data_IF_857086420243
#
_entry.id   IF_857086420243
#
_cell.length_a   1.000
_cell.length_b   1.000
_cell.length_c   1.000
_cell.angle_alpha   90.00
_cell.angle_beta   90.00
_cell.angle_gamma   90.00
#
_symmetry.space_group_name_H-M   'P 1'
#
loop_
_entity.id
_entity.type
_entity.pdbx_description
1 polymer ?
#
# COMPACT_ATOMS: atom_id res chain seq x y z
N UNK A 1 -1.60 24.95 -8.26
CA UNK A 1 -2.67 23.94 -7.82
C UNK A 1 -2.85 23.67 -6.60
N UNK A 2 -4.09 23.65 -5.71
CA UNK A 2 -4.49 23.54 -4.64
C UNK A 2 -4.10 21.98 -4.74
N UNK A 3 -3.87 21.55 -3.33
CA UNK A 3 -3.61 19.80 -2.93
C UNK A 3 -3.34 19.41 -1.72
N UNK A 4 -3.80 18.30 -1.50
CA UNK A 4 -3.14 17.26 -0.12
C UNK A 4 -3.06 16.47 -0.75
N UNK A 5 -1.49 15.91 0.18
CA UNK A 5 -1.00 14.33 -0.11
C UNK A 5 -0.54 13.94 0.89
N UNK A 6 -0.78 12.41 1.08
CA UNK A 6 -0.40 11.91 2.47
C UNK A 6 0.88 10.90 1.39
N UNK A 7 1.99 10.72 2.25
CA UNK A 7 3.09 9.87 1.66
C UNK A 7 3.29 9.12 2.67
N UNK A 8 3.26 7.55 2.58
CA UNK A 8 3.74 6.80 3.14
C UNK A 8 4.70 5.91 2.53
N UNK A 9 6.09 5.90 3.11
CA UNK A 9 6.96 4.69 2.85
C UNK A 9 6.92 3.67 3.91
N UNK A 10 7.18 2.57 2.70
CA UNK A 10 7.31 1.05 3.34
C UNK A 10 8.30 0.39 2.61
N UNK A 11 8.61 -0.56 3.59
CA UNK A 11 9.56 -1.60 3.27
C UNK A 11 8.64 -2.96 2.86
N UNK A 12 8.54 -3.29 1.88
CA UNK A 12 7.27 -4.96 1.95
C UNK A 12 8.74 -6.21 1.88
N UNK A 13 8.27 -6.89 2.46
CA UNK A 13 8.51 -8.15 2.65
C UNK A 13 7.62 -9.23 2.25
N UNK A 14 7.34 -9.95 0.99
CA UNK A 14 6.50 -10.83 0.54
C UNK A 14 6.79 -11.87 0.74
N UNK A 15 6.07 -13.19 2.29
CA UNK A 15 6.62 -14.43 2.18
C UNK A 15 5.60 -15.13 1.39
N UNK A 16 5.71 -15.80 0.20
CA UNK A 16 4.70 -16.16 -0.43
C UNK A 16 4.95 -18.14 -0.59
N UNK A 17 4.09 -18.66 -0.49
CA UNK A 17 3.95 -20.06 -0.43
C UNK A 17 3.44 -20.45 -2.38
N UNK A 18 4.36 -20.38 -3.37
CA UNK A 18 4.25 -20.66 -4.68
C UNK A 18 3.60 -22.57 -5.09
N UNK A 19 2.79 -22.70 -5.76
CA UNK A 19 2.38 -24.62 -6.34
C UNK A 19 2.70 -23.92 -7.58
N UNK A 20 3.44 -24.56 -8.25
CA UNK A 20 3.06 -24.44 -9.62
C UNK A 20 2.01 -26.21 -10.37
N UNK A 21 1.47 -26.03 -11.01
CA UNK A 21 0.18 -27.53 -11.31
C UNK A 21 0.92 -27.92 -12.74
N UNK A 22 1.26 -26.54 -13.07
CA UNK A 22 1.84 -26.75 -14.75
C UNK A 22 2.89 -26.19 -15.18
N UNK A 23 3.29 -26.17 -16.70
CA UNK A 23 3.98 -25.14 -16.68
C UNK A 23 3.85 -23.57 -17.29
N UNK A 24 2.76 -23.52 -17.26
CA UNK A 24 1.96 -22.06 -17.60
C UNK A 24 0.61 -22.12 -16.38
N UNK A 25 0.46 -22.87 -15.35
CA UNK A 25 -0.49 -22.48 -14.36
C UNK A 25 0.44 -22.52 -13.01
N UNK A 26 0.29 -21.63 -12.20
CA UNK A 26 0.36 -21.36 -10.90
C UNK A 26 -0.13 -20.41 -9.93
N UNK A 27 0.64 -20.86 -8.53
CA UNK A 27 -0.75 -20.21 -7.48
C UNK A 27 0.54 -19.93 -6.31
N UNK A 28 0.38 -18.36 -6.44
CA UNK A 28 1.03 -18.06 -5.43
C UNK A 28 -0.03 -17.54 -4.08
N UNK A 29 0.54 -17.67 -2.87
CA UNK A 29 -0.60 -16.92 -1.49
C UNK A 29 0.44 -17.18 -0.80
N UNK A 30 0.23 -15.53 0.36
CA UNK A 30 0.88 -15.66 1.73
C UNK A 30 0.98 -14.50 1.80
N UNK A 31 1.47 -14.04 3.41
CA UNK A 31 1.41 -12.41 3.78
C UNK A 31 2.52 -11.47 2.88
N UNK A 32 2.47 -10.73 3.24
CA UNK A 32 3.19 -9.12 3.33
C UNK A 32 3.39 -8.60 4.21
N UNK A 33 4.66 -8.42 5.07
CA UNK A 33 5.13 -8.03 6.16
C UNK A 33 5.43 -6.09 5.63
N UNK A 34 4.77 -5.61 5.79
CA UNK A 34 5.10 -3.95 5.28
C UNK A 34 5.91 -3.64 6.83
N UNK A 35 6.78 -2.71 6.89
CA UNK A 35 7.48 -1.61 7.74
C UNK A 35 7.20 -0.30 6.96
N UNK A 36 6.53 0.72 7.51
CA UNK A 36 5.91 1.75 7.47
C UNK A 36 7.57 2.90 8.31
N UNK A 37 8.30 2.97 7.50
CA UNK A 37 9.02 3.52 8.31
C UNK A 37 8.76 5.10 8.62
N UNK A 38 8.09 5.97 7.05
CA UNK A 38 7.77 6.95 6.84
C UNK A 38 6.52 7.88 6.59
N UNK A 39 5.96 8.58 7.11
CA UNK A 39 4.95 8.50 7.18
C UNK A 39 4.57 10.34 6.46
N UNK A 40 4.38 11.06 6.18
CA UNK A 40 4.19 12.62 5.90
C UNK A 40 3.01 12.91 4.93
N UNK A 41 2.26 13.87 5.44
CA UNK A 41 0.85 14.88 4.78
C UNK A 41 1.86 16.34 4.34
N UNK A 42 1.24 16.24 3.53
CA UNK A 42 1.56 17.93 2.84
C UNK A 42 0.22 18.35 1.87
N UNK A 43 0.20 19.79 2.62
CA UNK A 43 -1.15 20.37 2.23
C UNK A 43 -0.85 21.79 1.46
N UNK A 44 -1.01 21.65 0.29
CA UNK A 44 -1.11 23.33 0.12
C UNK A 44 -2.26 24.16 -0.46
N UNK A 45 -2.67 25.06 0.17
CA UNK A 45 -3.61 25.94 -0.32
C UNK A 45 -3.26 27.48 -0.75
N UNK A 46 -4.37 28.20 -1.14
CA UNK A 46 -4.32 29.61 -1.07
C UNK A 46 -5.03 30.38 -0.26
N UNK A 47 -4.74 31.22 0.44
CA UNK A 47 -5.65 32.04 1.58
C UNK A 47 -5.12 32.90 0.99
N UNK A 48 -6.02 34.40 0.74
CA UNK A 48 -5.94 35.60 0.48
C UNK A 48 -4.98 36.04 -0.26
N UNK A 49 -4.95 35.33 -1.10
CA UNK A 49 -3.80 35.62 -2.80
C UNK A 49 -2.10 34.91 -2.24
N UNK A 50 -2.27 34.40 -0.59
CA UNK A 50 -0.74 34.07 -0.55
C UNK A 50 -0.63 32.51 -0.79
N UNK A 51 0.25 32.02 -1.22
CA UNK A 51 0.16 30.42 -1.17
C UNK A 51 0.95 30.07 0.09
N UNK A 52 0.14 29.31 0.86
CA UNK A 52 0.51 28.40 2.16
C UNK A 52 1.06 26.82 1.82
N UNK A 53 2.13 26.87 2.91
CA UNK A 53 2.35 25.10 2.69
C UNK A 53 2.66 24.63 3.89
N UNK A 54 1.90 23.50 4.42
CA UNK A 54 1.97 22.79 5.64
C UNK A 54 2.46 21.74 5.22
N UNK A 55 3.16 21.03 5.76
CA UNK A 55 4.13 19.74 6.03
C UNK A 55 3.99 19.06 7.18
N UNK A 56 3.62 17.84 7.51
CA UNK A 56 3.38 17.54 9.02
C UNK A 56 4.29 15.91 8.49
N UNK A 57 5.57 15.69 9.25
CA UNK A 57 5.71 14.18 9.56
C UNK A 57 5.76 13.76 10.59
N UNK A 58 5.68 12.22 10.41
CA UNK A 58 5.44 11.26 11.30
C UNK A 58 3.84 11.23 12.22
N UNK A 59 2.79 10.81 10.76
CA UNK A 59 1.32 10.96 10.95
C UNK A 59 1.02 10.00 11.83
N UNK A 60 1.36 9.47 12.93
CA UNK A 60 0.82 7.96 13.27
C UNK A 60 0.56 6.98 12.50
N UNK A 61 1.39 6.82 11.82
CA UNK A 61 1.26 5.56 10.84
C UNK A 61 1.60 4.06 11.56
N UNK A 62 1.21 3.41 11.41
CA UNK A 62 1.04 1.67 12.12
C UNK A 62 2.55 1.41 11.61
N UNK A 63 3.67 1.02 12.40
CA UNK A 63 4.98 1.09 12.11
C UNK A 63 4.99 -0.38 11.04
N UNK A 64 4.47 -1.24 11.74
CA UNK A 64 4.22 -2.66 10.73
C UNK A 64 2.72 -3.01 10.79
N UNK A 65 2.44 -4.02 9.32
CA UNK A 65 1.17 -4.12 9.09
C UNK A 65 1.48 -5.26 8.00
N UNK A 66 0.55 -6.31 8.20
CA UNK A 66 0.44 -7.64 7.18
C UNK A 66 -0.96 -7.70 6.20
N UNK A 67 -0.48 -7.41 5.16
CA UNK A 67 -1.40 -7.94 3.78
C UNK A 67 -1.46 -9.54 3.90
N UNK A 68 -2.63 -9.39 3.21
CA UNK A 68 -2.77 -10.87 2.34
C UNK A 68 -2.79 -10.67 1.08
N UNK A 69 -1.31 -11.45 0.19
CA UNK A 69 -1.18 -11.56 -1.05
C UNK A 69 -1.84 -12.75 -1.82
N UNK A 70 -2.05 -12.98 -2.90
CA UNK A 70 -2.47 -14.35 -4.11
C UNK A 70 -2.08 -13.58 -5.50
N UNK A 71 -0.92 -14.79 -5.55
CA UNK A 71 -1.00 -14.31 -7.35
C UNK A 71 -1.43 -16.06 -7.92
N UNK A 72 -1.90 -15.27 -9.25
CA UNK A 72 -2.78 -16.76 -10.28
C UNK A 72 -1.41 -16.00 -11.23
N UNK A 73 -0.44 -17.48 -11.59
CA UNK A 73 0.22 -17.36 -13.11
C UNK A 73 -0.87 -18.04 -13.91
N UNK A 74 -0.79 -17.37 -15.29
CA UNK A 74 -1.63 -17.76 -16.17
C UNK A 74 -0.70 -17.54 -17.52
N UNK A 75 -1.15 -18.53 -18.75
CA UNK A 75 -0.52 -18.24 -19.93
C UNK A 75 0.30 -16.83 -20.44
N UNK A 76 -1.13 -15.88 -20.33
CA UNK A 76 -1.23 -14.56 -20.94
C UNK A 76 -0.59 -14.09 -20.14
N UNK A 77 -0.85 -13.20 -18.71
CA UNK A 77 -0.65 -12.58 -17.91
C UNK A 77 -1.00 -12.90 -16.69
N UNK A 78 0.30 -13.08 -15.83
CA UNK A 78 0.02 -13.06 -14.40
C UNK A 78 -0.50 -12.11 -13.47
N UNK A 79 -1.68 -12.10 -12.77
CA UNK A 79 -2.62 -11.64 -11.73
C UNK A 79 -2.18 -11.47 -10.50
N UNK A 80 -2.27 -10.74 -9.82
CA UNK A 80 -2.33 -10.21 -8.24
C UNK A 80 -3.31 -9.74 -7.83
N UNK A 81 -3.42 -10.08 -6.59
CA UNK A 81 -4.23 -9.75 -5.54
C UNK A 81 -3.87 -9.48 -4.48
N UNK A 82 -3.86 -7.89 -3.80
CA UNK A 82 -3.18 -7.92 -2.29
C UNK A 82 -4.85 -7.27 -1.39
N UNK A 83 -4.95 -7.72 -0.29
CA UNK A 83 -5.38 -7.12 0.73
C UNK A 83 -4.75 -6.84 1.83
N UNK A 84 -5.23 -5.56 1.98
CA UNK A 84 -4.77 -4.57 3.31
C UNK A 84 -5.18 -4.46 4.78
N UNK A 85 -5.83 -5.71 5.51
CA UNK A 85 -6.92 -5.33 6.18
C UNK A 85 -6.86 -4.23 7.44
N UNK A 86 -5.32 -3.73 7.26
CA UNK A 86 -4.79 -3.13 8.44
C UNK A 86 -4.66 -1.27 8.31
N UNK A 87 -5.38 -0.65 8.72
CA UNK A 87 -5.37 0.39 9.05
C UNK A 87 -3.58 1.26 8.82
N UNK A 88 -3.01 2.01 7.68
CA UNK A 88 -1.91 2.84 7.75
C UNK A 88 -1.68 3.81 8.98
N UNK A 89 -2.62 4.05 9.34
CA UNK A 89 -2.96 5.48 10.14
C UNK A 89 -3.65 4.45 11.19
N UNK A 90 -2.80 4.84 12.84
CA UNK A 90 -2.69 4.30 13.87
C UNK A 90 -4.06 5.01 14.43
N UNK A 91 -4.02 6.46 14.50
CA UNK A 91 -4.85 7.62 15.27
C UNK A 91 -5.63 8.76 14.94
N UNK A 92 -5.61 7.96 13.54
CA UNK A 92 -7.06 8.59 12.77
C UNK A 92 -8.21 8.83 12.64
N UNK A 93 -9.56 8.90 12.42
CA UNK A 93 -11.02 8.95 12.65
C UNK A 93 -11.02 8.30 10.77
N UNK A 94 -9.64 8.58 9.72
CA UNK A 94 -9.75 8.21 8.51
C UNK A 94 -8.87 6.71 8.49
N UNK A 95 -9.73 5.64 8.68
CA UNK A 95 -9.49 4.38 8.42
C UNK A 95 -9.06 4.46 6.65
N UNK A 96 -8.67 3.62 6.06
CA UNK A 96 -7.88 2.91 4.90
C UNK A 96 -7.58 1.47 4.99
N UNK A 97 -8.40 0.86 4.64
CA UNK A 97 -8.36 -0.36 4.24
C UNK A 97 -8.50 -0.76 2.81
N UNK A 98 -7.37 -1.09 2.06
CA UNK A 98 -6.83 -0.94 0.52
C UNK A 98 -7.29 -2.56 -0.46
N UNK A 99 -8.23 -2.56 -0.86
CA UNK A 99 -7.81 -3.75 -2.17
C UNK A 99 -6.91 -3.49 -3.39
N UNK A 100 -5.98 -4.10 -3.69
CA UNK A 100 -5.45 -3.86 -4.65
C UNK A 100 -5.39 -5.42 -6.01
N UNK A 101 -5.65 -4.56 -6.91
CA UNK A 101 -5.91 -5.62 -8.24
C UNK A 101 -4.54 -5.36 -9.41
N UNK A 102 -3.87 -6.23 -9.68
CA UNK A 102 -3.05 -5.76 -10.85
C UNK A 102 -2.36 -7.16 -11.63
N UNK A 103 -1.51 -6.34 -12.51
CA UNK A 103 -0.86 -7.33 -13.51
C UNK A 103 0.25 -7.80 -12.80
N UNK A 104 0.48 -9.11 -12.40
CA UNK A 104 2.21 -9.42 -11.58
C UNK A 104 3.10 -9.63 -13.03
N UNK A 105 4.30 -9.44 -13.57
CA UNK A 105 5.13 -9.50 -14.48
C UNK A 105 6.79 -10.23 -13.71
#
# INVERSE_FOLDING_TARGET
>A
PQFSRVKVFSLNFPLLYEHKFNRQWGLGIGPVFNLNTYGSIKTRYKKDGEKHKLMEKNIGQRKFTVDAMFILENPIVDLYLKYSPMDVLKDNDVNFQSLSIGIYL
#
